data_IF_476031698819
#
_entry.id   IF_476031698819
#
_cell.length_a   1.000
_cell.length_b   1.000
_cell.length_c   1.000
_cell.angle_alpha   90.00
_cell.angle_beta   90.00
_cell.angle_gamma   90.00
#
_symmetry.space_group_name_H-M   'P 1'
#
loop_
_entity.id
_entity.type
_entity.pdbx_description
1 polymer ?
#
# COMPACT_ATOMS: atom_id res chain seq x y z
N UNK A 1 0.54 23.74 7.72
CA UNK A 1 1.41 22.46 8.29
C UNK A 1 1.24 22.05 6.65
N UNK A 2 2.61 21.39 6.67
CA UNK A 2 2.71 20.55 5.55
C UNK A 2 2.24 19.36 6.17
N UNK A 3 1.17 18.34 5.10
CA UNK A 3 1.00 16.79 5.36
C UNK A 3 1.85 16.03 5.07
N UNK A 4 2.09 14.86 5.89
CA UNK A 4 3.20 14.02 5.50
C UNK A 4 3.24 13.46 4.40
N UNK A 5 4.44 13.29 3.48
CA UNK A 5 4.23 12.44 2.26
C UNK A 5 4.25 10.61 2.38
N UNK A 6 4.72 10.48 3.78
CA UNK A 6 4.40 8.57 4.38
C UNK A 6 4.53 8.89 5.57
N UNK A 7 3.95 7.65 5.83
CA UNK A 7 4.08 7.28 7.55
C UNK A 7 4.45 6.18 7.76
N UNK A 8 4.75 5.95 9.05
CA UNK A 8 4.77 3.84 9.22
C UNK A 8 3.40 3.49 9.34
N UNK A 9 2.68 2.42 9.03
CA UNK A 9 1.39 1.35 9.24
C UNK A 9 1.61 1.41 10.68
N UNK A 10 2.55 1.22 11.60
CA UNK A 10 2.71 0.93 12.86
C UNK A 10 1.73 2.29 13.71
N UNK A 11 1.96 3.42 12.92
CA UNK A 11 1.39 4.57 13.72
C UNK A 11 0.63 5.14 13.36
N UNK A 12 -0.73 4.31 12.18
CA UNK A 12 -2.12 5.24 11.89
C UNK A 12 -2.96 4.88 12.32
N UNK A 13 -3.42 5.98 12.96
CA UNK A 13 -4.82 6.54 13.60
C UNK A 13 -6.16 6.33 12.73
N UNK A 14 -7.02 6.68 13.06
CA UNK A 14 -8.52 7.04 12.28
C UNK A 14 -8.54 8.15 11.86
N UNK A 15 -7.67 9.39 12.62
CA UNK A 15 -7.52 10.82 11.98
C UNK A 15 -6.39 10.67 10.76
N UNK A 16 -5.71 9.28 10.18
CA UNK A 16 -5.00 9.53 9.46
C UNK A 16 -5.75 9.36 8.18
N UNK A 17 -6.81 8.86 8.00
CA UNK A 17 -7.80 8.30 6.92
C UNK A 17 -8.00 9.51 5.89
N UNK A 18 -7.51 10.66 6.24
CA UNK A 18 -7.88 11.63 5.49
C UNK A 18 -6.70 11.60 4.42
N UNK A 19 -5.53 11.62 4.97
CA UNK A 19 -4.39 11.67 3.95
C UNK A 19 -3.65 10.15 3.31
N UNK A 20 -4.74 9.13 3.93
CA UNK A 20 -3.42 7.75 3.81
C UNK A 20 -4.19 6.99 2.91
N UNK A 21 -5.65 7.16 3.49
CA UNK A 21 -7.07 6.40 3.24
C UNK A 21 -7.11 5.33 4.36
N UNK A 22 -8.73 4.97 4.43
CA UNK A 22 -9.36 3.89 5.03
C UNK A 22 -8.85 2.52 5.33
N UNK A 23 -8.28 2.24 4.10
CA UNK A 23 -7.14 0.88 4.39
C UNK A 23 -5.82 1.39 4.84
N UNK A 24 -5.50 1.88 4.81
CA UNK A 24 -4.03 2.23 5.38
C UNK A 24 -4.35 1.92 6.83
N UNK A 25 -5.52 2.61 7.25
CA UNK A 25 -5.89 2.51 8.83
C UNK A 25 -6.62 1.56 8.92
N UNK A 26 -7.19 0.68 8.40
CA UNK A 26 -7.23 -0.43 8.96
C UNK A 26 -6.39 -1.79 8.76
N UNK A 27 -5.58 -1.47 7.78
CA UNK A 27 -4.46 -2.26 8.21
C UNK A 27 -3.05 -1.83 9.33
N UNK A 28 -3.25 -0.73 9.81
CA UNK A 28 -2.64 -0.40 10.59
C UNK A 28 -3.40 -0.83 12.21
N UNK A 29 -4.87 -0.70 12.02
CA UNK A 29 -5.55 -1.88 13.11
C UNK A 29 -5.26 -3.30 13.17
N UNK A 30 -4.99 -4.26 12.00
CA UNK A 30 -4.67 -5.50 11.83
C UNK A 30 -2.94 -5.55 12.12
N UNK A 31 -2.29 -4.51 12.11
CA UNK A 31 -0.89 -4.89 12.05
C UNK A 31 -1.02 -4.50 13.91
N UNK A 32 -1.88 -3.82 14.75
CA UNK A 32 -1.71 -3.63 16.12
C UNK A 32 -2.20 -4.49 16.90
N UNK A 33 -3.13 -5.40 16.26
CA UNK A 33 -3.56 -7.31 16.92
C UNK A 33 -2.57 -7.89 16.67
N UNK A 34 -2.63 -8.63 18.02
CA UNK A 34 -1.60 -9.95 18.23
C UNK A 34 -2.47 -11.03 17.55
N UNK A 35 -3.30 -10.88 17.02
CA UNK A 35 -3.55 -12.21 16.19
C UNK A 35 -3.66 -12.39 15.10
N UNK A 36 -3.08 -10.75 14.49
CA UNK A 36 -2.75 -11.01 12.87
C UNK A 36 -1.18 -10.71 12.69
N UNK A 37 -0.20 -11.67 11.97
CA UNK A 37 0.50 -11.35 11.20
C UNK A 37 0.52 -10.47 10.32
N UNK A 38 0.66 -8.97 10.51
CA UNK A 38 0.82 -7.89 9.64
C UNK A 38 2.24 -7.61 9.06
N UNK A 39 2.79 -7.78 8.02
CA UNK A 39 4.11 -7.33 7.29
C UNK A 39 4.13 -5.54 8.12
N UNK A 40 5.42 -5.33 8.76
CA UNK A 40 6.03 -3.94 9.06
C UNK A 40 5.73 -3.71 7.28
N UNK A 41 5.46 -2.10 7.30
CA UNK A 41 5.72 -1.51 6.51
C UNK A 41 4.99 0.47 6.30
N UNK A 42 5.42 0.60 5.02
CA UNK A 42 5.38 2.35 5.18
C UNK A 42 4.13 2.53 3.89
N UNK A 43 3.53 3.24 4.39
CA UNK A 43 2.15 4.02 3.59
C UNK A 43 2.45 5.45 2.96
N UNK A 44 2.13 5.42 1.28
CA UNK A 44 2.43 6.81 0.98
C UNK A 44 0.94 7.45 1.02
N UNK A 45 0.98 8.92 0.98
CA UNK A 45 -0.21 9.79 1.31
C UNK A 45 -0.59 9.57 -0.07
N UNK A 46 -2.09 10.08 -0.08
CA UNK A 46 -2.92 10.64 -0.96
C UNK A 46 -2.36 11.46 -1.94
N UNK A 47 -1.68 12.41 -1.45
CA UNK A 47 -1.28 13.37 -1.96
C UNK A 47 -0.05 13.44 -2.54
N UNK A 48 0.55 12.34 -2.66
CA UNK A 48 1.98 11.36 -3.30
C UNK A 48 1.39 11.11 -4.50
N UNK A 49 0.21 10.57 -4.45
CA UNK A 49 -0.25 9.63 -5.34
C UNK A 49 -1.23 10.68 -6.64
N UNK A 50 -1.61 12.04 -5.80
CA UNK A 50 -2.20 12.99 -6.64
C UNK A 50 -1.20 13.59 -7.27
N UNK A 51 0.25 14.23 -6.63
CA UNK A 51 1.13 14.68 -7.49
C UNK A 51 1.52 13.77 -8.75
N UNK A 52 1.95 12.44 -8.35
CA UNK A 52 2.36 11.33 -9.39
C UNK A 52 1.06 11.36 -10.53
N UNK A 53 -0.48 11.05 -10.43
CA UNK A 53 -1.19 11.39 -11.52
C UNK A 53 -0.79 12.93 -12.07
N UNK A 54 -0.73 13.76 -11.62
CA UNK A 54 -0.84 14.68 -11.95
C UNK A 54 0.41 15.33 -13.24
N UNK A 55 1.42 14.86 -12.41
CA UNK A 55 2.75 14.86 -12.85
C UNK A 55 2.76 14.28 -14.64
N UNK A 56 2.26 12.99 -14.20
CA UNK A 56 2.42 11.75 -15.34
C UNK A 56 1.33 12.43 -16.61
N UNK A 57 0.24 12.77 -16.51
CA UNK A 57 -1.09 13.21 -17.42
C UNK A 57 -2.05 11.90 -16.53
N UNK A 58 -1.61 10.71 -16.23
CA UNK A 58 -2.25 9.36 -15.82
C UNK A 58 -3.41 9.98 -15.25
N UNK A 59 -4.23 11.39 -14.34
CA UNK A 59 -4.83 11.55 -14.24
C UNK A 59 -6.10 11.85 -14.99
N UNK A 60 -5.90 12.14 -16.13
CA UNK A 60 -6.67 12.83 -17.28
C UNK A 60 -6.90 11.23 -18.09
N UNK A 61 -6.13 10.52 -18.25
CA UNK A 61 -6.54 9.32 -18.79
C UNK A 61 -7.33 8.24 -17.39
N UNK A 62 -7.05 8.59 -16.27
CA UNK A 62 -8.14 8.11 -15.81
C UNK A 62 -9.93 8.30 -16.00
N UNK A 63 -9.83 9.69 -15.61
CA UNK A 63 -11.10 10.19 -16.04
C UNK A 63 -11.66 10.09 -16.93
N UNK A 64 -11.13 10.28 -18.16
CA UNK A 64 -11.84 9.68 -19.55
C UNK A 64 -12.04 8.41 -19.30
N UNK A 65 -11.38 7.24 -18.86
CA UNK A 65 -11.84 5.70 -19.05
C UNK A 65 -13.09 5.84 -18.17
N UNK A 66 -13.23 6.78 -16.77
CA UNK A 66 -14.24 6.06 -16.30
C UNK A 66 -15.52 6.95 -17.05
N UNK A 67 -15.41 8.32 -17.59
CA UNK A 67 -16.29 8.82 -18.18
C UNK A 67 -17.03 8.17 -19.71
N UNK A 68 -16.24 7.66 -20.51
CA UNK A 68 -16.65 6.83 -21.68
C UNK A 68 -17.00 5.11 -20.77
N UNK A 69 -17.17 4.68 -19.77
CA UNK A 69 -17.41 3.15 -19.61
C UNK A 69 -19.23 3.49 -19.06
N UNK A 70 -20.07 2.47 -19.79
CA UNK A 70 -21.00 2.51 -19.32
C UNK A 70 -21.09 1.46 -18.63
N UNK A 71 -22.01 1.96 -17.60
CA UNK A 71 -21.74 0.59 -16.06
C UNK A 71 -22.17 -0.40 -16.13
N UNK A 72 -23.11 -0.73 -17.52
CA UNK A 72 -23.67 -2.15 -17.95
C UNK A 72 -23.11 -3.15 -18.52
N UNK A 73 -21.57 -2.46 -18.67
CA UNK A 73 -20.62 -3.55 -19.68
C UNK A 73 -19.39 -3.65 -18.83
N UNK A 74 -19.78 -5.02 -18.02
CA UNK A 74 -18.28 -5.13 -17.12
C UNK A 74 -17.18 -5.42 -17.81
N UNK A 75 -17.10 -6.14 -19.06
CA UNK A 75 -16.20 -6.52 -19.63
C UNK A 75 -15.56 -5.30 -20.58
N UNK A 76 -15.96 -4.32 -20.73
CA UNK A 76 -15.39 -3.51 -21.25
C UNK A 76 -14.56 -2.74 -20.26
N UNK A 77 -15.64 -2.43 -19.35
CA UNK A 77 -14.79 -2.28 -17.82
C UNK A 77 -13.42 -2.42 -17.22
N UNK A 78 -13.68 -4.07 -17.39
CA UNK A 78 -12.17 -4.80 -17.37
C UNK A 78 -11.26 -5.07 -18.05
N UNK A 79 -11.64 -4.77 -19.07
CA UNK A 79 -10.79 -4.34 -19.99
C UNK A 79 -9.88 -3.18 -20.01
N UNK A 80 -10.52 -2.19 -19.66
CA UNK A 80 -10.24 -0.66 -19.70
C UNK A 80 -9.24 -0.56 -18.85
N UNK A 81 -9.40 -0.98 -17.21
CA UNK A 81 -9.45 -1.45 -16.08
C UNK A 81 -7.57 -2.12 -16.27
N UNK A 82 -7.48 -2.93 -16.79
CA UNK A 82 -6.14 -3.72 -16.98
C UNK A 82 -5.16 -2.82 -18.14
N UNK A 83 -5.78 -2.24 -18.99
CA UNK A 83 -4.82 -1.27 -19.49
C UNK A 83 -4.60 -0.27 -18.76
N UNK A 84 -5.31 0.82 -18.08
CA UNK A 84 -4.91 1.62 -17.19
C UNK A 84 -3.74 0.96 -16.49
N UNK A 85 -4.35 0.06 -15.61
CA UNK A 85 -2.58 -0.61 -14.84
C UNK A 85 -1.82 -0.81 -15.18
N UNK A 86 -1.74 -1.04 -16.84
CA UNK A 86 -0.16 -1.53 -17.40
C UNK A 86 0.34 -0.39 -17.83
N UNK A 87 -0.75 0.67 -18.07
CA UNK A 87 0.22 2.35 -17.99
C UNK A 87 0.58 2.45 -16.97
N UNK A 88 -0.09 2.59 -15.42
CA UNK A 88 0.70 2.80 -14.52
C UNK A 88 2.10 2.16 -14.00
N UNK A 89 1.87 0.75 -14.26
CA UNK A 89 2.99 0.04 -14.38
C UNK A 89 4.39 0.23 -15.19
N UNK A 90 3.93 0.64 -16.01
CA UNK A 90 4.80 1.10 -17.24
C UNK A 90 5.73 2.74 -17.04
N UNK A 91 4.48 3.53 -16.35
CA UNK A 91 5.10 5.11 -15.86
C UNK A 91 6.31 4.96 -14.88
N UNK A 92 7.35 5.71 -15.55
CA UNK A 92 8.51 6.21 -14.53
C UNK A 92 7.84 6.99 -13.19
N UNK A 93 8.35 6.73 -12.34
CA UNK A 93 8.04 7.82 -11.65
C UNK A 93 8.77 8.80 -11.43
N UNK A 94 8.09 10.32 -11.46
CA UNK A 94 9.17 11.39 -11.20
C UNK A 94 9.96 11.40 -10.26
N UNK A 95 11.19 11.79 -10.67
CA UNK A 95 12.42 11.93 -9.82
C UNK A 95 12.58 12.43 -8.61
N UNK A 96 11.42 13.34 -8.43
CA UNK A 96 11.03 14.64 -7.05
C UNK A 96 10.65 13.41 -6.11
N UNK A 97 9.28 12.84 -7.00
CA UNK A 97 8.39 11.76 -5.89
C UNK A 97 9.23 10.33 -5.69
N UNK A 98 10.58 10.17 -6.61
CA UNK A 98 11.26 9.00 -6.38
C UNK A 98 12.05 9.69 -4.64
N UNK A 99 12.54 10.68 -4.54
CA UNK A 99 13.34 11.21 -3.85
C UNK A 99 12.78 11.23 -3.01
N UNK A 100 11.49 11.81 -2.47
CA UNK A 100 10.62 12.07 -1.63
C UNK A 100 10.80 10.29 -1.04
N UNK A 101 10.22 9.50 -1.30
CA UNK A 101 9.61 8.53 -1.63
C UNK A 101 11.08 7.05 -0.61
N UNK A 102 12.05 7.68 -1.03
CA UNK A 102 13.31 7.31 -0.25
C UNK A 102 13.55 7.34 1.01
N UNK A 103 13.33 9.15 1.09
CA UNK A 103 13.67 9.72 2.24
C UNK A 103 12.81 9.50 3.28
N UNK A 104 11.26 9.30 3.01
CA UNK A 104 10.17 8.24 3.76
C UNK A 104 10.21 7.05 4.07
N UNK A 105 10.63 6.19 3.14
CA UNK A 105 11.17 4.78 3.50
C UNK A 105 12.88 4.60 4.25
N UNK A 106 13.55 5.48 4.37
CA UNK A 106 14.61 5.79 5.07
C UNK A 106 14.20 5.91 6.36
N UNK A 107 13.33 7.02 6.78
CA UNK A 107 12.63 7.67 7.89
C UNK A 107 11.82 6.17 8.76
N UNK A 108 11.13 5.34 8.14
CA UNK A 108 10.16 4.78 8.44
C UNK A 108 10.96 3.58 8.92
N UNK A 109 12.57 3.17 8.16
CA UNK A 109 13.11 2.11 8.93
C UNK A 109 13.57 2.52 9.87
N UNK A 110 14.43 3.66 10.17
CA UNK A 110 15.29 4.35 11.35
C UNK A 110 13.86 4.24 12.42
N UNK A 111 12.89 4.65 12.11
CA UNK A 111 11.91 4.67 13.66
C UNK A 111 11.66 3.14 13.65
N UNK A 112 11.27 2.00 12.66
CA UNK A 112 11.69 0.81 13.27
C UNK A 112 12.43 -0.15 13.54
N UNK A 113 13.60 0.28 13.56
CA UNK A 113 15.42 -0.20 14.20
C UNK A 113 15.25 0.03 15.43
N UNK A 114 14.25 1.06 15.93
CA UNK A 114 14.78 2.16 17.24
C UNK A 114 13.49 1.29 17.97
N UNK A 115 12.94 0.17 17.84
CA UNK A 115 11.91 -0.64 18.57
C UNK A 115 12.44 -1.67 19.05
N UNK A 116 12.48 -2.11 20.19
CA UNK A 116 13.11 -3.55 20.69
C UNK A 116 12.69 -4.94 19.72
N UNK A 117 13.92 -4.99 18.69
CA UNK A 117 13.97 -5.96 17.76
C UNK A 117 13.63 -7.54 18.75
N UNK A 118 12.70 -7.86 18.16
CA UNK A 118 13.24 -9.86 18.21
C UNK A 118 14.26 -9.62 17.11
N UNK A 119 15.10 -9.59 16.67
CA UNK A 119 16.11 -10.32 16.20
C UNK A 119 16.04 -11.13 15.24
N UNK A 120 15.76 -11.59 14.11
CA UNK A 120 16.01 -12.58 13.12
C UNK A 120 14.99 -13.04 12.18
N UNK A 121 14.61 -11.85 11.57
CA UNK A 121 14.18 -11.82 10.37
C UNK A 121 14.21 -10.28 9.36
N UNK A 122 15.06 -11.06 7.95
CA UNK A 122 14.91 -9.80 7.37
C UNK A 122 13.79 -9.43 6.86
N UNK A 123 13.48 -8.05 7.18
CA UNK A 123 11.81 -7.59 7.30
C UNK A 123 11.81 -7.56 5.64
N UNK A 124 11.37 -7.91 4.51
CA UNK A 124 11.55 -7.61 2.95
C UNK A 124 10.22 -6.25 3.24
N UNK A 125 10.66 -5.33 3.50
CA UNK A 125 10.10 -3.97 3.39
C UNK A 125 9.06 -4.27 1.50
N UNK A 126 7.68 -4.33 2.58
CA UNK A 126 6.65 -4.18 1.24
C UNK A 126 6.41 -3.15 0.73
N UNK A 127 6.50 -2.32 -0.29
CA UNK A 127 6.09 -0.89 -0.55
C UNK A 127 4.23 -1.36 -1.12
N UNK A 128 3.23 -1.30 -0.70
CA UNK A 128 2.10 -1.73 -1.50
C UNK A 128 1.21 -0.33 -1.41
N UNK A 129 0.72 -0.19 -2.39
CA UNK A 129 -0.23 1.29 -3.04
C UNK A 129 -1.44 0.27 -2.48
N UNK A 130 -1.63 1.46 -1.18
CA UNK A 130 -3.96 0.68 -0.68
C UNK A 130 -4.40 1.12 -1.43
N UNK A 131 -4.41 1.06 -2.67
CA UNK A 131 -5.48 1.78 -3.65
C UNK A 131 -6.06 1.00 -4.63
N UNK A 132 -6.05 -0.67 -4.83
CA UNK A 132 -6.40 -1.89 -5.29
C UNK A 132 -7.66 -2.52 -4.71
N UNK A 133 -8.97 -2.38 -5.35
CA UNK A 133 -9.80 -3.35 -4.80
C UNK A 133 -11.12 -2.42 -3.96
N UNK A 134 -12.15 -2.02 -4.74
CA UNK A 134 -13.75 -1.88 -3.69
C UNK A 134 -13.36 -3.40 -3.07
N UNK A 135 -14.13 -3.55 -1.60
CA UNK A 135 -14.06 -4.60 -0.67
C UNK A 135 -15.11 -5.62 -1.28
N UNK A 136 -14.65 -6.71 -1.64
CA UNK A 136 -15.19 -7.81 -2.30
C UNK A 136 -16.30 -8.21 -0.85
N UNK A 137 -17.75 -8.27 -1.35
CA UNK A 137 -18.88 -8.69 -0.23
C UNK A 137 -17.89 -10.37 0.68
N UNK A 138 -17.22 -11.21 -0.11
CA UNK A 138 -17.18 -12.38 0.40
C UNK A 138 -15.14 -12.34 0.17
N UNK A 139 -14.86 -11.70 1.95
CA UNK A 139 -14.13 -11.74 2.55
C UNK A 139 -13.33 -12.96 2.07
N UNK A 140 -13.12 -14.56 1.93
CA UNK A 140 -12.57 -15.55 1.91
C UNK A 140 -12.11 -15.56 0.34
N UNK A 141 -12.73 -15.07 -0.55
CA UNK A 141 -12.15 -14.88 -1.91
C UNK A 141 -11.13 -13.28 -2.16
N UNK A 142 -11.38 -12.50 -1.36
CA UNK A 142 -10.10 -11.31 -0.85
C UNK A 142 -8.61 -12.21 -0.90
N UNK A 143 -8.40 -13.18 -0.38
CA UNK A 143 -7.69 -13.97 0.58
C UNK A 143 -7.04 -15.06 -0.42
N UNK A 144 -7.85 -15.57 -1.30
CA UNK A 144 -6.97 -16.76 -2.24
C UNK A 144 -7.09 -16.15 -3.55
N UNK A 145 -6.79 -14.88 -3.93
CA UNK A 145 -6.27 -13.93 -5.25
C UNK A 145 -5.01 -13.32 -5.07
N UNK A 146 -4.63 -12.60 -3.31
CA UNK A 146 -3.46 -12.21 -3.22
C UNK A 146 -2.24 -13.10 -2.91
N UNK A 147 -2.21 -14.56 -3.29
CA UNK A 147 -1.44 -15.92 -2.68
C UNK A 147 -0.08 -16.00 -3.78
N UNK A 148 0.14 -15.53 -4.88
CA UNK A 148 0.85 -15.83 -5.39
C UNK A 148 2.67 -14.97 -5.23
N UNK A 149 2.03 -14.19 -4.31
CA UNK A 149 3.42 -12.96 -3.94
C UNK A 149 3.94 -13.60 -2.40
N UNK A 150 3.45 -13.89 -1.67
CA UNK A 150 3.76 -14.43 -0.18
C UNK A 150 4.84 -15.78 0.05
N UNK A 151 5.99 -15.26 -0.50
CA UNK A 151 6.62 -16.23 0.43
C UNK A 151 7.09 -15.83 1.62
N UNK A 152 5.96 -16.39 2.53
CA UNK A 152 6.77 -16.51 3.88
C UNK A 152 7.73 -17.65 3.88
N UNK A 153 8.78 -16.84 4.57
CA UNK A 153 9.90 -17.84 5.15
C UNK A 153 9.49 -17.76 6.71
N UNK A 154 9.20 -19.23 6.69
CA UNK A 154 8.38 -19.72 7.81
C UNK A 154 9.74 -19.76 9.07
N UNK A 155 9.40 -18.45 10.01
CA UNK A 155 9.75 -18.27 11.59
C UNK A 155 10.02 -19.92 12.13
N UNK A 156 10.95 -20.87 11.85
CA UNK A 156 11.09 -21.92 12.79
C UNK A 156 10.86 -21.25 14.19
N UNK A 157 9.93 -22.37 14.90
CA UNK A 157 9.85 -22.40 16.41
C UNK A 157 11.55 -21.77 17.28
N UNK A 158 12.46 -21.51 16.88
CA UNK A 158 13.51 -21.62 17.97
C UNK A 158 13.86 -19.97 17.69
N UNK A 159 13.04 -19.07 18.47
CA UNK A 159 13.43 -17.92 19.18
C UNK A 159 13.52 -18.35 20.36
N UNK A 160 14.00 -18.16 21.23
CA UNK A 160 14.35 -18.44 22.80
C UNK A 160 14.04 -17.31 23.63
N UNK A 161 13.36 -16.25 22.68
CA UNK A 161 12.83 -14.80 23.94
C UNK A 161 11.08 -14.62 24.13
N UNK A 162 10.73 -15.84 23.36
CA UNK A 162 9.19 -15.44 23.23
C UNK A 162 9.18 -16.05 24.24
N UNK A 163 8.59 -15.78 25.72
CA UNK A 163 8.27 -16.67 26.46
C UNK A 163 6.63 -17.10 27.18
#
# INVERSE_FOLDING_TARGET
MSEPLGADLAHLGPSSAGGFGGKAVNLSRMASDPGFATPAGTVVSRIVLRRFLDATGLGKAVDRHLEAAAADDAVTVERRFTALKARVLDTDLPSDLRQVLREAIARAREEHQAGPLCSGGSADLQVRSALAAQPDPDPERTWRSALPWVTTSRCSRACPTCG
#
